data_IF_754087195885
#
_entry.id   IF_754087195885
#
_cell.length_a   1.000
_cell.length_b   1.000
_cell.length_c   1.000
_cell.angle_alpha   90.00
_cell.angle_beta   90.00
_cell.angle_gamma   90.00
#
_symmetry.space_group_name_H-M   'P 1'
#
loop_
_entity.id
_entity.type
_entity.pdbx_description
1 polymer ?
#
# COMPACT_ATOMS: atom_id res chain seq x y z
N UNK A 1 -16.08 91.61 -27.97
CA UNK A 1 -16.38 90.42 -27.37
C UNK A 1 -15.58 88.97 -27.65
N UNK A 2 -14.07 89.02 -27.53
CA UNK A 2 -13.46 88.14 -28.24
C UNK A 2 -11.95 87.88 -28.25
N UNK A 3 -11.62 88.34 -27.28
CA UNK A 3 -10.29 87.93 -27.66
C UNK A 3 -9.23 87.24 -26.27
N UNK A 4 -10.47 86.84 -25.09
CA UNK A 4 -9.27 86.19 -24.11
C UNK A 4 -9.28 85.02 -24.25
N UNK A 5 -9.67 84.10 -24.95
CA UNK A 5 -9.97 82.38 -24.96
C UNK A 5 -8.53 81.95 -25.71
N UNK A 6 -7.61 83.00 -26.69
CA UNK A 6 -6.55 82.33 -27.21
C UNK A 6 -5.35 82.26 -26.44
N UNK A 7 -5.24 83.05 -25.33
CA UNK A 7 -4.34 83.00 -24.68
C UNK A 7 -3.88 82.31 -23.89
N UNK A 8 -5.07 81.39 -23.25
CA UNK A 8 -5.14 80.30 -22.43
C UNK A 8 -5.18 79.44 -22.64
N UNK A 9 -5.10 78.92 -24.37
CA UNK A 9 -5.12 77.95 -25.22
C UNK A 9 -3.07 77.57 -25.59
N UNK A 10 -2.51 78.66 -26.14
CA UNK A 10 -1.44 78.87 -26.23
C UNK A 10 -0.31 78.72 -24.77
N UNK A 11 -0.65 78.67 -23.58
CA UNK A 11 0.06 79.20 -22.37
C UNK A 11 -0.07 77.42 -21.99
N UNK A 12 -1.47 76.78 -22.17
CA UNK A 12 -1.43 75.53 -21.95
C UNK A 12 -0.76 74.45 -22.48
N UNK A 13 -0.65 74.69 -23.71
CA UNK A 13 -0.01 73.98 -24.68
C UNK A 13 1.53 73.97 -24.62
N UNK A 14 2.27 75.42 -24.05
CA UNK A 14 3.97 75.92 -23.99
C UNK A 14 3.67 75.04 -22.42
N UNK A 15 3.08 75.10 -21.40
CA UNK A 15 3.29 73.88 -20.38
C UNK A 15 3.29 72.49 -20.74
N UNK A 16 2.40 71.72 -21.21
CA UNK A 16 2.09 70.78 -21.91
C UNK A 16 3.85 70.52 -22.56
N UNK A 17 3.85 71.55 -22.89
CA UNK A 17 5.46 71.27 -24.15
C UNK A 17 6.82 70.61 -22.94
N UNK A 18 6.70 71.76 -21.98
CA UNK A 18 7.80 71.74 -20.91
C UNK A 18 7.44 70.35 -20.47
N UNK A 19 6.33 69.80 -19.79
CA UNK A 19 6.53 68.30 -19.36
C UNK A 19 6.63 67.21 -20.06
N UNK A 20 6.48 67.13 -21.59
CA UNK A 20 6.90 66.48 -22.20
C UNK A 20 8.58 66.11 -23.04
N UNK A 21 9.20 67.34 -22.71
CA UNK A 21 10.68 67.47 -23.13
C UNK A 21 11.41 66.65 -22.06
N UNK A 22 11.64 65.72 -21.45
CA UNK A 22 12.72 64.98 -20.42
C UNK A 22 14.24 66.10 -20.75
N UNK A 23 14.43 66.66 -19.69
CA UNK A 23 15.63 67.47 -19.56
C UNK A 23 16.80 67.07 -19.16
N UNK A 24 17.28 65.78 -20.61
CA UNK A 24 18.08 65.01 -20.31
C UNK A 24 19.17 65.46 -21.49
N UNK A 25 20.72 65.48 -21.54
CA UNK A 25 21.69 65.44 -22.52
C UNK A 25 21.20 64.08 -23.58
N UNK A 26 21.36 64.41 -24.65
CA UNK A 26 20.85 62.70 -25.75
C UNK A 26 22.23 61.56 -24.46
N UNK A 27 23.06 62.11 -24.40
CA UNK A 27 23.85 61.00 -23.82
C UNK A 27 23.35 60.32 -22.48
N UNK A 28 22.29 61.02 -21.84
CA UNK A 28 21.90 60.62 -20.67
C UNK A 28 20.74 59.78 -20.79
N UNK A 29 20.08 59.73 -21.79
CA UNK A 29 19.02 58.99 -22.37
C UNK A 29 19.61 57.80 -22.59
N UNK A 30 20.68 57.57 -23.49
CA UNK A 30 21.17 56.58 -24.20
C UNK A 30 21.68 55.62 -23.26
N UNK A 31 22.52 55.96 -21.82
CA UNK A 31 23.20 55.24 -20.69
C UNK A 31 21.99 54.88 -19.87
N UNK A 32 20.90 55.58 -19.80
CA UNK A 32 19.62 54.78 -19.17
C UNK A 32 19.08 54.12 -19.88
N UNK A 33 18.67 54.12 -21.01
CA UNK A 33 18.25 52.96 -22.07
C UNK A 33 19.12 52.11 -21.90
N UNK A 34 20.38 52.31 -22.14
CA UNK A 34 21.05 50.86 -21.70
C UNK A 34 21.20 49.82 -20.25
N UNK A 35 20.99 50.70 -19.21
CA UNK A 35 20.85 49.86 -18.35
C UNK A 35 19.25 49.37 -17.86
N UNK A 36 18.44 50.16 -18.43
CA UNK A 36 17.02 49.56 -18.32
C UNK A 36 17.08 48.10 -19.07
N UNK A 37 17.48 48.34 -20.46
CA UNK A 37 17.51 47.00 -21.06
C UNK A 37 18.74 45.75 -20.32
N UNK A 38 19.37 45.87 -19.64
CA UNK A 38 20.67 45.32 -18.92
C UNK A 38 19.76 44.65 -17.71
N UNK A 39 19.03 45.89 -16.90
CA UNK A 39 18.38 45.35 -16.11
C UNK A 39 17.05 44.26 -16.67
N UNK A 40 16.47 44.45 -17.32
CA UNK A 40 15.35 43.69 -17.87
C UNK A 40 15.87 42.40 -18.68
N UNK A 41 17.19 42.62 -19.30
CA UNK A 41 18.29 41.06 -19.66
C UNK A 41 18.08 40.20 -18.50
N UNK A 42 18.88 40.99 -17.40
CA UNK A 42 19.44 40.11 -16.01
C UNK A 42 18.23 39.31 -15.46
N UNK A 43 16.53 39.92 -15.64
CA UNK A 43 15.80 39.49 -14.63
C UNK A 43 15.31 38.11 -16.08
N UNK A 44 15.31 37.95 -17.14
CA UNK A 44 14.58 37.21 -17.65
C UNK A 44 15.40 36.30 -17.48
N UNK A 45 17.63 36.55 -17.93
CA UNK A 45 18.36 35.49 -17.22
C UNK A 45 17.96 34.64 -16.18
N UNK A 46 17.94 35.55 -14.74
CA UNK A 46 17.80 35.31 -13.70
C UNK A 46 16.50 34.01 -13.55
N UNK A 47 15.19 34.57 -14.26
CA UNK A 47 13.67 34.11 -14.35
C UNK A 47 14.30 32.33 -14.64
N UNK A 48 14.67 32.49 -15.89
CA UNK A 48 15.59 31.13 -16.80
C UNK A 48 15.89 30.35 -16.25
N UNK A 49 17.45 30.62 -15.21
CA UNK A 49 18.13 29.91 -14.08
C UNK A 49 17.15 29.26 -13.14
N UNK A 50 16.61 30.26 -12.54
CA UNK A 50 15.63 29.58 -11.34
C UNK A 50 14.57 28.41 -12.19
N UNK A 51 13.59 28.71 -13.02
CA UNK A 51 13.24 27.47 -13.50
C UNK A 51 13.94 26.36 -14.42
N UNK A 52 14.99 26.33 -14.36
CA UNK A 52 15.93 24.96 -15.20
C UNK A 52 16.52 24.58 -13.55
N UNK A 53 17.10 25.46 -12.37
CA UNK A 53 16.84 24.98 -11.32
C UNK A 53 15.97 24.17 -10.56
N UNK A 54 14.74 24.80 -10.68
CA UNK A 54 13.41 23.83 -10.33
C UNK A 54 13.65 22.81 -11.31
N UNK A 55 13.74 22.92 -12.63
CA UNK A 55 13.64 21.01 -13.14
C UNK A 55 14.44 20.09 -12.85
N UNK A 56 15.85 20.63 -12.84
CA UNK A 56 16.80 20.05 -12.22
C UNK A 56 16.47 19.27 -11.00
N UNK A 57 16.03 19.98 -9.96
CA UNK A 57 15.37 19.51 -8.52
C UNK A 57 14.42 18.61 -8.70
N UNK A 58 13.35 18.99 -9.49
CA UNK A 58 12.38 17.89 -9.93
C UNK A 58 12.75 16.60 -10.34
N UNK A 59 13.92 16.74 -11.68
CA UNK A 59 14.51 15.61 -11.94
C UNK A 59 15.10 14.59 -11.16
N UNK A 60 15.80 15.43 -9.89
CA UNK A 60 16.66 14.94 -8.98
C UNK A 60 15.16 14.11 -8.01
N UNK A 61 14.43 14.60 -7.83
CA UNK A 61 13.74 14.10 -6.93
C UNK A 61 12.65 13.14 -7.31
N UNK A 62 12.41 13.08 -8.71
CA UNK A 62 11.98 11.60 -9.43
C UNK A 62 13.19 10.47 -9.92
N UNK A 63 13.90 10.97 -10.40
CA UNK A 63 15.23 9.94 -9.95
C UNK A 63 15.39 9.02 -8.70
N UNK A 64 15.37 9.99 -7.77
CA UNK A 64 15.30 9.56 -6.16
C UNK A 64 14.17 8.71 -5.88
N UNK A 65 12.82 8.98 -6.44
CA UNK A 65 11.77 7.92 -6.39
C UNK A 65 12.01 6.86 -6.99
N UNK A 66 12.08 6.56 -7.85
CA UNK A 66 12.71 5.38 -8.93
C UNK A 66 13.38 4.49 -8.51
N UNK A 67 14.93 5.41 -8.01
CA UNK A 67 15.54 4.32 -7.30
C UNK A 67 15.10 3.70 -5.80
N UNK A 68 14.54 4.49 -5.14
CA UNK A 68 13.88 3.71 -4.30
C UNK A 68 12.88 3.00 -4.52
N UNK A 69 11.98 3.15 -5.77
CA UNK A 69 10.66 2.37 -5.95
C UNK A 69 11.42 1.08 -6.48
N UNK A 70 12.42 1.02 -7.56
CA UNK A 70 12.83 -0.05 -7.67
C UNK A 70 13.77 -1.04 -6.65
N UNK A 71 14.45 -0.27 -5.33
CA UNK A 71 14.99 -1.10 -4.36
C UNK A 71 13.70 -1.29 -3.88
N UNK A 72 12.67 -1.40 -3.46
CA UNK A 72 12.13 -1.85 -2.23
C UNK A 72 11.07 -3.03 -3.68
N UNK A 73 11.00 -2.87 -4.95
CA UNK A 73 10.36 -4.01 -5.61
C UNK A 73 11.51 -5.26 -6.26
N UNK A 74 12.72 -5.10 -6.26
CA UNK A 74 13.58 -6.02 -6.32
C UNK A 74 14.24 -6.27 -5.43
N UNK A 75 13.25 -7.74 -4.77
CA UNK A 75 14.20 -8.78 -3.73
C UNK A 75 15.44 -9.19 -4.67
N UNK A 76 16.22 -8.70 -4.22
CA UNK A 76 17.76 -9.41 -5.02
C UNK A 76 18.22 -9.84 -3.51
N UNK A 77 17.91 -9.93 -2.44
CA UNK A 77 19.04 -10.94 -1.59
C UNK A 77 17.98 -11.17 -0.54
N UNK A 78 17.55 -12.62 -0.63
CA UNK A 78 17.30 -13.33 0.30
C UNK A 78 17.98 -14.09 1.59
N UNK A 79 17.56 -13.64 2.77
CA UNK A 79 18.31 -14.20 4.12
C UNK A 79 16.98 -15.38 4.38
N UNK A 80 17.86 -16.84 4.07
CA UNK A 80 16.99 -17.64 4.99
C UNK A 80 16.99 -17.08 6.17
N UNK A 81 16.14 -16.97 6.87
CA UNK A 81 15.79 -17.10 8.25
C UNK A 81 15.70 -18.53 9.20
N UNK A 82 14.92 -19.13 8.57
CA UNK A 82 14.99 -20.56 9.21
C UNK A 82 14.27 -21.77 7.94
N UNK A 83 14.95 -22.93 7.96
CA UNK A 83 14.40 -23.89 6.81
C UNK A 83 14.16 -24.79 7.57
N UNK A 84 13.15 -25.88 7.21
CA UNK A 84 12.72 -26.64 7.92
C UNK A 84 12.78 -28.03 6.59
N UNK A 85 13.11 -29.08 6.66
CA UNK A 85 13.39 -30.49 5.62
C UNK A 85 11.65 -31.14 6.08
N UNK A 86 10.73 -30.54 4.85
CA UNK A 86 9.35 -31.43 4.99
C UNK A 86 9.62 -32.93 4.75
N UNK A 87 10.92 -33.13 4.36
CA UNK A 87 10.73 -34.84 3.43
C UNK A 87 10.53 -35.49 4.86
N UNK A 88 11.88 -34.50 5.40
CA UNK A 88 12.13 -35.67 7.07
C UNK A 88 11.40 -35.77 7.57
N UNK A 89 10.29 -34.40 7.81
CA UNK A 89 9.74 -34.44 8.59
C UNK A 89 8.38 -35.26 8.01
N UNK A 90 8.24 -35.50 6.36
CA UNK A 90 7.29 -36.48 6.64
C UNK A 90 7.10 -38.22 6.37
N UNK A 91 8.84 -37.62 6.13
CA UNK A 91 9.18 -39.33 6.79
C UNK A 91 9.19 -39.84 8.19
N UNK A 92 9.39 -38.99 9.01
CA UNK A 92 9.00 -38.84 10.58
C UNK A 92 7.30 -39.37 10.72
N UNK A 93 6.50 -38.53 10.05
CA UNK A 93 5.36 -38.50 10.24
C UNK A 93 4.99 -40.15 9.82
N UNK A 94 4.87 -40.58 8.64
CA UNK A 94 4.42 -41.72 8.09
C UNK A 94 5.03 -43.45 9.12
N UNK A 95 6.08 -42.84 9.67
CA UNK A 95 6.54 -43.86 10.32
C UNK A 95 5.69 -44.01 11.81
N UNK A 96 5.36 -42.34 12.19
CA UNK A 96 4.46 -42.95 13.66
C UNK A 96 3.46 -43.31 12.69
N UNK A 97 3.09 -43.54 11.53
CA UNK A 97 1.66 -43.92 11.24
C UNK A 97 0.24 -42.68 11.24
N UNK A 98 1.00 -41.18 11.16
CA UNK A 98 0.34 -39.78 10.58
C UNK A 98 0.05 -39.71 9.22
N UNK A 99 -0.88 -39.63 9.24
CA UNK A 99 -1.53 -38.98 7.21
C UNK A 99 -0.34 -38.41 7.32
N UNK A 100 0.13 -38.70 5.63
CA UNK A 100 0.37 -37.80 4.93
C UNK A 100 0.57 -36.41 4.46
N UNK A 101 -0.60 -36.17 5.28
CA UNK A 101 -1.18 -35.19 4.31
C UNK A 101 -0.55 -34.02 5.06
N UNK A 102 -0.04 -32.64 4.58
CA UNK A 102 0.75 -31.49 5.16
C UNK A 102 0.65 -30.50 4.16
N UNK A 103 -0.51 -29.44 4.93
CA UNK A 103 -0.62 -28.06 4.23
C UNK A 103 0.21 -26.91 4.94
N UNK A 104 0.42 -26.16 4.32
CA UNK A 104 1.27 -24.55 4.64
C UNK A 104 0.21 -23.48 4.46
N UNK A 105 0.03 -22.57 5.11
CA UNK A 105 -0.70 -21.32 4.59
C UNK A 105 0.33 -20.22 5.56
N UNK A 106 -0.11 -18.85 5.16
CA UNK A 106 0.28 -17.34 5.64
C UNK A 106 -0.47 -17.43 6.82
N UNK A 107 0.34 -16.98 7.98
CA UNK A 107 -0.77 -16.78 8.97
C UNK A 107 -0.11 -15.43 9.89
N UNK A 108 -0.73 -14.52 9.84
CA UNK A 108 -0.50 -13.70 11.01
C UNK A 108 1.35 -13.03 10.67
N UNK A 109 2.43 -13.48 11.24
CA UNK A 109 4.04 -12.89 10.38
C UNK A 109 4.75 -14.13 10.56
N UNK A 110 3.74 -15.38 11.01
CA UNK A 110 4.24 -16.94 10.79
C UNK A 110 3.81 -17.68 9.52
N UNK A 111 3.92 -19.05 10.01
CA UNK A 111 2.98 -20.44 8.99
C UNK A 111 2.03 -20.94 10.05
N UNK A 112 0.97 -20.58 9.42
CA UNK A 112 0.24 -22.36 9.93
C UNK A 112 0.65 -23.55 8.89
N UNK A 113 0.97 -24.54 9.57
CA UNK A 113 1.16 -25.96 9.31
C UNK A 113 -0.03 -26.68 9.65
N UNK A 114 -1.33 -27.63 8.93
CA UNK A 114 -1.71 -28.02 9.09
C UNK A 114 -1.66 -29.29 8.34
N UNK A 115 -2.23 -30.68 9.33
CA UNK A 115 -2.14 -32.21 8.91
C UNK A 115 -3.69 -32.65 9.36
N UNK A 116 -3.78 -33.85 9.57
CA UNK A 116 -5.14 -34.33 9.48
C UNK A 116 -4.90 -34.68 11.06
N UNK A 117 -4.15 -34.24 11.58
CA UNK A 117 -4.10 -34.55 13.12
C UNK A 117 -4.29 -33.32 13.90
N UNK A 118 -3.70 -32.59 13.14
CA UNK A 118 -3.84 -30.93 14.11
C UNK A 118 -2.90 -30.10 13.23
N UNK A 119 -2.98 -28.84 13.75
CA UNK A 119 -2.59 -27.40 13.24
C UNK A 119 -1.38 -27.19 14.09
N UNK A 120 -0.52 -26.37 13.33
CA UNK A 120 1.01 -25.79 14.57
C UNK A 120 0.91 -24.24 13.82
N UNK A 121 1.30 -23.70 14.90
CA UNK A 121 1.21 -22.19 14.36
C UNK A 121 2.90 -21.88 14.60
N UNK A 122 3.75 -21.56 13.72
CA UNK A 122 5.35 -21.16 13.92
C UNK A 122 4.85 -19.55 13.66
N UNK A 123 5.67 -18.58 13.99
CA UNK A 123 6.32 -17.07 14.27
C UNK A 123 7.12 -17.06 13.25
N UNK A 124 7.42 -15.85 12.64
CA UNK A 124 7.96 -15.41 12.12
C UNK A 124 9.73 -15.76 11.89
N UNK A 125 10.08 -16.87 13.23
CA UNK A 125 11.17 -17.59 13.44
C UNK A 125 11.53 -18.48 13.18
N UNK A 126 10.51 -19.66 13.17
CA UNK A 126 10.14 -20.45 13.36
C UNK A 126 9.92 -21.72 14.00
N UNK A 127 9.70 -20.64 15.79
CA UNK A 127 9.52 -21.12 17.08
C UNK A 127 7.73 -20.98 17.05
N UNK A 128 7.27 -22.67 17.60
CA UNK A 128 6.24 -23.28 18.04
C UNK A 128 5.32 -22.24 18.64
N UNK A 129 4.28 -21.83 18.37
CA UNK A 129 3.31 -20.38 19.11
C UNK A 129 2.22 -20.90 19.55
N UNK A 130 1.23 -22.01 19.33
CA UNK A 130 -0.04 -22.74 19.44
C UNK A 130 0.31 -24.47 18.51
N UNK A 131 -0.10 -25.32 19.28
CA UNK A 131 -0.58 -26.60 18.33
C UNK A 131 -2.20 -26.56 18.72
N UNK A 132 -2.89 -27.29 17.76
CA UNK A 132 -4.55 -27.64 17.93
C UNK A 132 -4.25 -29.24 17.54
N UNK A 133 -4.97 -30.05 18.37
CA UNK A 133 -4.94 -31.09 17.83
C UNK A 133 -6.62 -31.44 17.64
N UNK A 134 -6.82 -32.16 16.60
CA UNK A 134 -7.67 -32.87 15.61
C UNK A 134 -7.95 -34.22 15.24
N UNK A 135 -8.92 -34.68 14.66
CA UNK A 135 -8.80 -35.41 14.15
C UNK A 135 -9.39 -35.07 12.51
N UNK A 136 -9.54 -35.06 11.48
CA UNK A 136 -10.10 -34.72 10.00
C UNK A 136 -9.50 -35.56 9.13
N UNK A 137 -10.73 -35.63 8.06
CA UNK A 137 -10.10 -37.11 6.96
C UNK A 137 -9.65 -36.20 6.05
N UNK A 138 -10.04 -34.43 5.74
CA UNK A 138 -9.67 -33.33 4.47
C UNK A 138 -9.64 -32.02 5.18
N UNK A 139 -8.70 -31.87 5.43
CA UNK A 139 -8.61 -30.27 6.08
C UNK A 139 -8.17 -29.45 5.32
N UNK A 140 -9.67 -28.22 5.58
CA UNK A 140 -9.59 -27.35 4.31
C UNK A 140 -9.73 -26.24 5.26
N UNK A 141 -8.32 -24.91 5.16
CA UNK A 141 -8.30 -23.96 5.72
C UNK A 141 -8.57 -22.58 5.20
N UNK A 142 -8.84 -21.52 5.66
CA UNK A 142 -9.12 -20.32 4.96
C UNK A 142 -8.43 -19.29 6.06
N UNK A 143 -7.45 -18.29 5.85
CA UNK A 143 -6.85 -17.50 6.57
C UNK A 143 -7.75 -16.34 6.08
N UNK A 144 -7.71 -14.98 7.34
CA UNK A 144 -8.17 -13.43 6.82
C UNK A 144 -7.43 -12.60 7.90
N UNK A 145 -6.29 -12.32 7.97
CA UNK A 145 -5.70 -11.34 9.17
C UNK A 145 -5.45 -12.04 10.20
N UNK A 146 -5.64 -11.83 11.13
CA UNK A 146 -5.74 -12.53 12.32
C UNK A 146 -6.48 -13.78 12.91
N UNK A 147 -7.32 -14.30 11.92
CA UNK A 147 -8.01 -15.36 11.79
C UNK A 147 -7.80 -16.44 10.97
N UNK A 148 -8.18 -17.46 11.13
CA UNK A 148 -7.91 -18.79 10.70
C UNK A 148 -9.19 -19.95 10.74
N UNK A 149 -9.71 -20.55 9.96
CA UNK A 149 -10.80 -21.45 10.13
C UNK A 149 -10.01 -22.71 9.60
N UNK A 150 -10.00 -23.93 10.03
CA UNK A 150 -10.04 -25.18 9.45
C UNK A 150 -11.18 -25.90 9.89
N UNK A 151 -11.72 -26.55 8.87
CA UNK A 151 -13.22 -27.26 8.38
C UNK A 151 -12.33 -28.85 8.01
N UNK A 152 -13.42 -29.59 8.29
CA UNK A 152 -13.62 -30.93 7.64
C UNK A 152 -14.24 -31.36 6.39
N UNK A 153 -14.08 -31.36 5.68
CA UNK A 153 -14.50 -31.11 3.91
C UNK A 153 -14.99 -32.65 4.13
N UNK A 154 -15.92 -32.56 3.51
CA UNK A 154 -17.32 -34.01 4.01
C UNK A 154 -17.40 -34.57 4.99
N UNK A 155 -16.93 -33.76 6.24
CA UNK A 155 -17.27 -33.67 7.74
C UNK A 155 -17.52 -32.86 8.33
N UNK A 156 -17.85 -32.52 9.76
CA UNK A 156 -18.57 -31.59 10.32
C UNK A 156 -18.18 -30.95 11.28
N UNK A 157 -16.82 -30.90 11.45
CA UNK A 157 -16.11 -30.08 12.86
C UNK A 157 -15.33 -28.91 11.82
N UNK A 158 -15.37 -27.75 12.92
CA UNK A 158 -14.89 -26.00 12.37
C UNK A 158 -14.04 -25.64 13.32
N UNK A 159 -12.77 -25.62 13.11
CA UNK A 159 -12.47 -24.75 14.23
C UNK A 159 -11.61 -23.72 14.19
N UNK A 160 -12.08 -22.68 15.37
CA UNK A 160 -11.46 -21.38 14.75
C UNK A 160 -10.29 -20.91 15.39
N UNK A 161 -9.49 -20.08 14.70
CA UNK A 161 -7.81 -19.87 15.84
C UNK A 161 -8.11 -18.24 15.32
N UNK A 162 -7.05 -17.75 16.42
CA UNK A 162 -6.06 -17.08 15.90
C UNK A 162 -5.26 -17.06 16.28
N UNK A 163 -4.39 -15.58 16.67
CA UNK A 163 -2.53 -15.94 16.69
C UNK A 163 -1.91 -16.49 18.21
N UNK A 164 -3.33 -16.61 19.11
CA UNK A 164 -3.20 -17.16 20.46
C UNK A 164 -3.70 -18.15 20.86
N UNK A 165 -4.08 -18.47 19.53
CA UNK A 165 -4.62 -20.32 19.48
C UNK A 165 -6.33 -20.41 19.58
N UNK A 166 -6.95 -21.54 19.47
CA UNK A 166 -8.17 -22.01 19.59
C UNK A 166 -9.10 -20.89 20.23
N UNK A 167 -9.96 -20.50 19.64
CA UNK A 167 -11.01 -18.99 19.82
C UNK A 167 -12.39 -19.90 19.99
N UNK A 168 -12.33 -20.84 19.24
CA UNK A 168 -14.05 -21.31 19.06
C UNK A 168 -13.91 -22.83 18.55
N UNK A 169 -14.75 -23.76 18.62
CA UNK A 169 -15.52 -24.78 17.63
C UNK A 169 -16.56 -25.19 17.28
N UNK A 170 -16.90 -25.17 16.21
CA UNK A 170 -18.53 -25.58 15.94
C UNK A 170 -18.54 -27.11 15.28
N UNK A 171 -19.57 -27.35 15.54
CA UNK A 171 -20.13 -28.61 14.67
C UNK A 171 -20.91 -28.52 13.79
N UNK A 172 -21.04 -28.74 12.39
CA UNK A 172 -21.74 -28.55 11.57
C UNK A 172 -23.28 -29.71 11.08
N UNK A 173 -24.13 -29.08 10.99
CA UNK A 173 -25.30 -30.43 10.77
C UNK A 173 -25.09 -31.27 9.48
N UNK A 174 -24.67 -30.60 8.58
CA UNK A 174 -24.58 -31.26 7.32
C UNK A 174 -23.23 -31.04 6.72
N UNK A 175 -22.60 -32.50 6.12
CA UNK A 175 -21.02 -32.37 5.16
C UNK A 175 -20.92 -31.13 5.18
N UNK A 176 -19.35 -30.51 4.91
CA UNK A 176 -18.90 -29.36 5.04
C UNK A 176 -18.54 -29.53 3.57
N UNK A 177 -18.74 -28.57 2.71
CA UNK A 177 -17.90 -28.13 1.29
C UNK A 177 -16.53 -27.31 1.10
N UNK A 178 -16.61 -25.76 2.27
CA UNK A 178 -15.80 -25.18 1.94
C UNK A 178 -16.10 -24.07 3.71
N UNK A 179 -14.99 -23.91 4.09
CA UNK A 179 -15.22 -22.73 4.86
C UNK A 179 -14.32 -21.40 4.69
N UNK A 180 -14.86 -20.42 5.18
CA UNK A 180 -14.22 -19.00 5.03
C UNK A 180 -14.33 -17.71 6.10
N UNK A 181 -13.36 -17.87 6.53
CA UNK A 181 -13.69 -16.34 7.80
C UNK A 181 -13.07 -15.51 7.38
N UNK A 182 -13.65 -14.46 7.90
CA UNK A 182 -13.83 -13.17 8.25
C UNK A 182 -12.89 -12.59 8.71
N UNK A 183 -12.01 -11.32 8.21
CA UNK A 183 -11.45 -10.68 9.61
C UNK A 183 -11.73 -10.37 10.88
N UNK A 184 -12.83 -10.95 11.32
CA UNK A 184 -13.21 -10.64 12.62
C UNK A 184 -13.30 -12.31 13.40
N UNK A 185 -13.46 -12.82 12.25
CA UNK A 185 -13.31 -14.62 13.13
C UNK A 185 -14.69 -15.15 13.21
N UNK A 186 -15.71 -14.37 12.37
CA UNK A 186 -16.56 -14.55 11.58
C UNK A 186 -16.71 -16.07 11.01
N UNK A 187 -16.77 -16.98 10.72
CA UNK A 187 -16.77 -18.36 9.76
C UNK A 187 -18.24 -18.42 9.17
N UNK A 188 -18.17 -18.73 7.58
CA UNK A 188 -19.34 -19.05 6.51
C UNK A 188 -18.99 -20.47 6.28
N UNK A 189 -19.97 -21.20 6.76
CA UNK A 189 -19.52 -23.10 5.85
C UNK A 189 -20.79 -23.05 5.01
N UNK A 190 -20.23 -23.27 3.67
CA UNK A 190 -21.08 -23.98 2.63
C UNK A 190 -21.03 -25.25 3.05
N UNK A 191 -22.28 -25.78 3.33
CA UNK A 191 -22.55 -26.97 3.86
C UNK A 191 -23.81 -27.72 2.41
N UNK A 192 -23.62 -28.89 2.54
CA UNK A 192 -24.64 -29.44 1.74
C UNK A 192 -25.28 -30.73 2.07
N UNK A 193 -26.48 -30.81 1.34
CA UNK A 193 -26.98 -32.41 1.71
C UNK A 193 -27.61 -32.45 0.18
N UNK A 194 -28.42 -33.62 0.11
CA UNK A 194 -29.06 -34.54 -0.72
C UNK A 194 -30.08 -33.26 -2.38
N UNK A 195 -30.35 -32.17 -1.60
CA UNK A 195 -31.58 -31.32 -2.19
C UNK A 195 -30.84 -30.28 -2.24
N UNK A 196 -30.53 -29.29 -1.46
CA UNK A 196 -29.77 -28.23 -1.73
C UNK A 196 -28.14 -28.24 -1.01
N UNK A 197 -27.60 -27.00 -1.17
CA UNK A 197 -26.53 -26.19 -0.32
C UNK A 197 -26.86 -24.94 0.73
N UNK A 198 -26.18 -25.34 1.66
CA UNK A 198 -27.40 -24.18 2.50
C UNK A 198 -25.51 -23.38 3.45
N UNK A 199 -25.21 -22.11 3.69
CA UNK A 199 -24.38 -21.12 3.79
C UNK A 199 -25.07 -20.85 5.64
N UNK A 200 -23.92 -21.73 6.07
CA UNK A 200 -24.29 -20.99 7.88
C UNK A 200 -23.11 -20.17 8.39
N UNK A 201 -23.14 -19.27 9.38
CA UNK A 201 -23.12 -18.15 9.80
C UNK A 201 -21.84 -18.62 11.16
N UNK A 202 -21.18 -18.83 11.43
CA UNK A 202 -20.57 -19.05 13.00
C UNK A 202 -19.71 -17.76 13.89
N UNK A 203 -20.14 -17.69 14.75
CA UNK A 203 -19.31 -16.74 15.42
C UNK A 203 -17.98 -17.18 16.11
N UNK A 204 -17.34 -16.27 15.97
CA UNK A 204 -16.02 -16.56 16.62
C UNK A 204 -15.64 -17.71 17.64
N UNK A 205 -16.54 -17.68 18.55
CA UNK A 205 -16.60 -18.53 19.66
C UNK A 205 -17.38 -20.23 19.22
N UNK A 206 -17.71 -19.90 17.89
CA UNK A 206 -18.47 -21.17 17.68
C UNK A 206 -20.09 -21.58 16.83
N UNK A 207 -20.80 -20.82 18.17
CA UNK A 207 -22.19 -20.38 17.97
C UNK A 207 -22.46 -20.25 16.82
#
# INVERSE_FOLDING_TARGET
>A
MGSTNSMSRENKKKQLKRQIVPSGSPFQEEEDSREIVHKAHQRVVRKRLIILAVLVALAAIAALVLFRYERYHTFTDYQTVWERDLVAEAQEAAAQGEGSFCGYRDFGDGVLKYTKDGATYLDAKGKVVWVQSYEMRSPVVSVNGDFVAIGDQQGNSIYICDKNGTQGQATTLLPILRVTVSAKGVVAALQEDSKASYIYLYKRDGS
#
